data_IF_064583060723
#
_entry.id   IF_064583060723
#
_cell.length_a   1.000
_cell.length_b   1.000
_cell.length_c   1.000
_cell.angle_alpha   90.00
_cell.angle_beta   90.00
_cell.angle_gamma   90.00
#
_symmetry.space_group_name_H-M   'P 1'
#
loop_
_entity.id
_entity.type
_entity.pdbx_description
1 polymer ?
#
# COMPACT_ATOMS: atom_id res chain seq x y z
N UNK A 1 -9.71 -0.06 -1.87
CA UNK A 1 -8.86 0.54 -2.57
C UNK A 1 -7.94 0.52 -1.92
N UNK A 2 -7.84 1.52 -0.34
CA UNK A 2 -6.57 1.72 0.19
C UNK A 2 -5.96 1.04 0.85
N UNK A 3 -6.06 -0.51 0.78
CA UNK A 3 -5.14 -1.39 0.72
C UNK A 3 -4.08 -1.41 -0.81
N UNK A 4 -4.79 -1.87 -1.59
CA UNK A 4 -3.39 -2.09 -3.00
C UNK A 4 -2.78 -0.58 -2.72
N UNK A 5 -3.38 0.45 -3.03
CA UNK A 5 -2.51 2.02 -2.68
C UNK A 5 -1.31 2.00 -1.73
N UNK A 6 -1.39 1.02 -0.39
CA UNK A 6 -0.37 0.92 0.19
C UNK A 6 0.98 0.13 0.12
N UNK A 7 0.64 -0.76 -0.61
CA UNK A 7 1.37 -1.47 -1.43
C UNK A 7 2.29 -1.25 -2.28
N UNK A 8 1.63 -0.21 -3.39
CA UNK A 8 2.44 0.47 -4.25
C UNK A 8 3.28 1.47 -3.99
N UNK A 9 2.60 1.93 -2.98
CA UNK A 9 3.73 3.14 -2.05
C UNK A 9 5.04 2.15 -1.37
N UNK A 10 5.41 1.13 -0.63
CA UNK A 10 5.96 0.12 -0.29
C UNK A 10 6.90 -0.65 -1.33
N UNK A 11 6.20 -0.82 -2.61
CA UNK A 11 7.38 -1.71 -3.77
C UNK A 11 8.24 -0.59 -4.32
N UNK A 12 7.77 0.94 -4.51
CA UNK A 12 8.39 2.06 -5.23
C UNK A 12 9.17 2.36 -4.40
N UNK A 13 9.10 2.36 -2.58
CA UNK A 13 10.06 2.37 -1.82
C UNK A 13 11.34 1.59 -1.73
N UNK A 14 11.32 0.37 -2.20
CA UNK A 14 11.79 -0.73 -1.71
C UNK A 14 12.84 -0.79 -3.34
N UNK A 15 12.40 -0.27 -4.09
CA UNK A 15 13.45 -0.35 -5.16
C UNK A 15 13.74 1.02 -5.79
N UNK A 16 13.94 1.99 -5.02
CA UNK A 16 15.10 3.37 -4.86
C UNK A 16 15.44 3.18 -3.65
N UNK A 17 16.73 3.04 -3.71
CA UNK A 17 18.21 3.50 -3.09
C UNK A 17 17.50 4.91 -1.88
N UNK A 18 16.55 4.63 -1.16
CA UNK A 18 15.64 5.59 -0.95
C UNK A 18 15.61 5.63 0.55
N UNK A 19 15.84 6.37 1.77
CA UNK A 19 16.24 6.65 3.26
C UNK A 19 15.07 5.82 3.57
N UNK A 20 15.17 4.54 4.76
CA UNK A 20 13.74 4.31 5.43
C UNK A 20 13.18 5.26 5.44
N UNK A 21 11.64 5.23 5.90
CA UNK A 21 10.48 6.01 6.73
C UNK A 21 10.44 5.47 7.69
N UNK A 22 11.08 6.34 8.87
CA UNK A 22 10.75 5.93 10.18
C UNK A 22 9.42 5.12 10.64
N UNK A 23 8.56 6.79 10.44
CA UNK A 23 6.87 6.73 10.85
C UNK A 23 5.83 5.91 9.95
N UNK A 24 5.33 5.40 10.31
CA UNK A 24 3.89 4.67 9.44
C UNK A 24 4.71 3.83 8.35
N UNK A 25 5.72 3.15 8.72
CA UNK A 25 6.22 1.92 8.21
C UNK A 25 5.84 0.40 8.46
N UNK A 26 5.45 -0.41 7.09
CA UNK A 26 5.19 -1.85 7.52
C UNK A 26 5.85 -2.62 8.28
N UNK A 27 7.06 -2.36 7.91
CA UNK A 27 8.35 -3.16 8.29
C UNK A 27 8.72 -2.79 9.64
N UNK A 28 8.07 -1.52 10.16
CA UNK A 28 8.94 -1.34 11.65
C UNK A 28 7.67 -1.26 12.65
N UNK A 29 7.05 -2.23 12.79
CA UNK A 29 5.43 -2.26 13.64
C UNK A 29 5.59 -2.71 14.80
N UNK A 30 4.78 -2.34 15.86
CA UNK A 30 5.03 -3.36 17.19
C UNK A 30 3.43 -4.17 17.26
N UNK A 31 3.64 -4.99 17.62
CA UNK A 31 2.05 -5.89 17.77
C UNK A 31 1.04 -5.37 16.90
N UNK A 32 1.72 -5.38 15.69
CA UNK A 32 1.43 -5.17 14.30
C UNK A 32 0.33 -3.75 14.35
N UNK A 33 0.97 -2.77 14.96
CA UNK A 33 0.18 -1.38 14.90
C UNK A 33 1.88 -0.19 14.28
N UNK A 34 1.82 0.10 13.21
CA UNK A 34 2.57 1.26 12.88
C UNK A 34 3.07 1.90 13.97
N UNK A 35 4.57 2.77 13.93
CA UNK A 35 4.59 3.49 14.83
C UNK A 35 4.52 4.94 14.19
N UNK A 36 3.60 5.63 14.97
CA UNK A 36 3.08 7.28 14.55
C UNK A 36 3.55 8.31 15.34
N UNK A 37 4.27 9.07 15.53
CA UNK A 37 4.58 10.22 16.81
C UNK A 37 4.47 11.43 16.21
N UNK A 38 3.62 12.10 16.68
CA UNK A 38 3.12 13.46 16.16
C UNK A 38 4.23 14.43 16.16
N UNK A 39 4.50 14.46 17.86
CA UNK A 39 5.58 15.78 18.15
C UNK A 39 6.82 15.36 17.71
N UNK A 40 7.22 14.10 17.14
CA UNK A 40 8.83 13.48 16.73
C UNK A 40 8.90 14.17 15.44
N UNK A 41 7.64 13.93 14.59
CA UNK A 41 7.33 14.25 13.22
C UNK A 41 7.35 16.04 12.68
N UNK A 42 6.82 17.07 14.03
CA UNK A 42 6.89 18.05 13.94
C UNK A 42 8.38 18.66 14.02
N UNK A 43 9.60 17.64 14.80
CA UNK A 43 10.35 18.04 15.04
C UNK A 43 11.70 17.81 13.76
N UNK A 44 10.89 17.03 12.74
CA UNK A 44 12.06 17.12 11.80
C UNK A 44 12.89 15.29 11.54
N UNK A 45 11.89 14.75 12.57
CA UNK A 45 12.64 13.08 12.49
C UNK A 45 11.70 12.32 11.43
N UNK A 46 11.66 11.93 10.46
CA UNK A 46 11.23 11.43 9.40
C UNK A 46 11.97 9.92 8.73
N UNK A 47 13.09 9.94 9.34
CA UNK A 47 14.25 8.67 8.60
C UNK A 47 14.64 8.01 9.65
N UNK A 48 14.91 6.77 8.86
CA UNK A 48 16.26 6.27 10.17
C UNK A 48 17.23 6.52 10.43
N UNK A 49 17.77 7.16 9.03
CA UNK A 49 19.56 7.59 9.19
C UNK A 49 19.07 8.78 10.00
N UNK A 50 18.41 9.84 10.35
CA UNK A 50 18.62 10.76 11.23
C UNK A 50 18.77 10.14 12.73
N UNK A 51 18.65 9.45 13.22
CA UNK A 51 18.65 8.31 14.25
C UNK A 51 20.04 7.77 14.44
N UNK A 52 20.61 7.69 13.45
CA UNK A 52 21.84 6.98 12.99
C UNK A 52 23.28 7.66 13.08
N UNK A 53 24.16 7.34 13.99
CA UNK A 53 26.03 7.97 13.96
C UNK A 53 26.46 6.99 12.84
N UNK A 54 26.81 7.97 11.79
CA UNK A 54 27.67 7.19 10.72
C UNK A 54 29.27 6.81 11.20
N UNK A 55 29.74 8.01 12.09
CA UNK A 55 31.19 7.93 13.07
C UNK A 55 31.17 6.50 13.75
N UNK A 56 30.32 6.50 14.51
CA UNK A 56 29.89 5.42 15.42
C UNK A 56 29.76 4.43 14.64
N UNK A 57 29.08 4.31 13.58
CA UNK A 57 28.62 3.22 13.26
C UNK A 57 26.93 2.57 13.83
N UNK A 58 26.58 3.03 14.78
CA UNK A 58 25.61 2.58 15.92
C UNK A 58 24.45 3.89 15.91
N UNK A 59 23.44 3.55 16.37
CA UNK A 59 22.69 4.76 16.01
C UNK A 59 22.73 5.43 17.89
N UNK A 60 22.43 7.20 17.65
CA UNK A 60 22.50 7.92 18.70
C UNK A 60 22.17 7.25 20.33
N UNK A 61 22.50 7.93 21.26
CA UNK A 61 22.18 7.27 22.40
C UNK A 61 20.88 8.46 22.39
N UNK A 62 19.67 8.11 23.47
CA UNK A 62 18.43 8.76 23.83
C UNK A 62 19.28 9.97 24.15
N UNK A 63 19.94 10.45 25.19
CA UNK A 63 20.55 11.51 26.00
C UNK A 63 21.24 12.45 24.09
N UNK A 64 21.31 11.86 23.26
CA UNK A 64 22.12 12.81 22.48
C UNK A 64 20.77 13.21 21.05
N UNK A 65 19.79 12.51 21.20
CA UNK A 65 18.45 12.41 20.19
C UNK A 65 17.76 13.64 21.10
N UNK A 66 17.43 13.85 22.55
CA UNK A 66 17.19 14.69 23.42
C UNK A 66 18.01 15.85 22.71
N UNK A 67 19.18 15.89 22.51
CA UNK A 67 19.66 16.67 22.92
C UNK A 67 19.64 17.94 21.28
N UNK A 68 19.83 17.04 20.11
CA UNK A 68 19.81 17.62 18.36
C UNK A 68 18.37 17.64 18.00
N UNK A 69 17.17 16.95 19.00
CA UNK A 69 16.24 17.33 18.30
C UNK A 69 15.00 18.32 19.46
N UNK A 70 15.53 17.83 21.04
CA UNK A 70 14.71 18.65 22.16
C UNK A 70 14.14 18.20 22.18
N UNK A 71 13.65 16.35 22.14
CA UNK A 71 12.69 15.50 22.42
C UNK A 71 12.36 15.43 24.34
N UNK A 72 11.32 15.49 24.84
CA UNK A 72 11.29 15.44 26.48
C UNK A 72 11.79 13.97 26.71
N UNK A 73 12.44 14.30 27.96
CA UNK A 73 12.89 12.84 28.56
C UNK A 73 12.32 11.91 29.01
N UNK A 74 10.58 12.27 28.82
CA UNK A 74 9.52 11.00 29.02
C UNK A 74 9.61 9.97 27.62
N UNK A 75 10.06 10.35 26.54
CA UNK A 75 10.19 9.80 25.21
C UNK A 75 10.52 8.88 25.26
N UNK A 76 11.77 8.47 26.38
CA UNK A 76 12.38 6.68 26.15
C UNK A 76 12.13 6.01 25.61
N UNK A 77 10.87 5.72 26.34
CA UNK A 77 10.29 4.07 25.90
C UNK A 77 10.10 4.12 24.65
N UNK A 78 9.44 4.92 24.29
CA UNK A 78 9.36 5.74 22.76
C UNK A 78 10.91 5.17 22.10
N UNK A 79 11.49 5.46 22.26
CA UNK A 79 12.49 5.73 21.53
C UNK A 79 13.14 4.12 21.44
N UNK A 80 13.39 3.53 22.69
CA UNK A 80 14.11 2.06 22.55
C UNK A 80 12.90 1.59 22.05
N UNK A 81 12.05 1.17 22.17
CA UNK A 81 10.56 0.14 21.51
C UNK A 81 11.41 0.41 19.93
N UNK A 82 11.36 1.68 19.79
CA UNK A 82 11.18 1.95 18.38
C UNK A 82 13.16 1.76 17.57
N UNK A 83 13.77 1.42 18.08
CA UNK A 83 14.90 1.34 17.73
C UNK A 83 15.04 -0.74 17.81
N UNK A 84 14.28 -1.15 18.25
CA UNK A 84 14.03 -2.50 18.53
C UNK A 84 13.69 -3.04 17.64
N UNK A 85 12.77 -2.75 17.24
CA UNK A 85 11.41 -2.96 16.39
C UNK A 85 12.24 -2.48 14.66
N UNK A 86 12.68 -2.08 14.78
CA UNK A 86 13.61 -1.53 13.16
C UNK A 86 14.62 -3.01 12.74
N UNK A 87 13.92 -3.59 11.94
CA UNK A 87 14.47 -4.42 11.17
C UNK A 87 15.83 -4.84 10.86
N UNK A 88 16.69 -5.93 10.91
CA UNK A 88 17.95 -5.92 10.52
C UNK A 88 18.88 -5.91 9.11
N UNK A 89 17.80 -6.06 8.25
CA UNK A 89 18.14 -5.79 6.70
C UNK A 89 17.95 -3.92 6.75
N UNK A 90 17.32 -3.22 6.93
CA UNK A 90 17.42 -1.70 7.06
C UNK A 90 18.63 -1.27 7.91
N UNK A 91 18.87 -1.72 8.93
CA UNK A 91 20.03 -1.88 9.48
C UNK A 91 21.51 -2.16 8.95
N UNK A 92 21.34 -3.09 8.35
CA UNK A 92 22.14 -3.31 7.23
C UNK A 92 22.86 -2.49 6.04
N UNK A 93 21.45 -2.10 5.57
CA UNK A 93 21.81 -0.98 4.44
C UNK A 93 22.38 0.61 4.47
N UNK A 94 21.98 0.98 6.11
CA UNK A 94 22.21 2.07 6.91
C UNK A 94 24.21 1.85 6.52
N UNK A 95 24.48 0.99 7.33
CA UNK A 95 26.11 0.82 7.64
C UNK A 95 26.97 0.67 6.16
N UNK A 96 26.15 0.21 4.90
CA UNK A 96 26.58 0.16 3.30
C UNK A 96 26.62 1.84 2.99
N UNK A 97 25.95 2.64 3.31
CA UNK A 97 25.06 3.19 1.86
C UNK A 97 26.15 5.04 3.24
N UNK A 98 27.01 5.21 3.17
CA UNK A 98 27.98 6.18 3.15
C UNK A 98 27.52 7.99 2.91
N UNK A 99 26.60 7.93 2.11
CA UNK A 99 26.12 9.36 1.62
C UNK A 99 24.82 9.71 2.08
N UNK A 100 25.45 11.41 2.68
CA UNK A 100 24.15 12.48 3.12
C UNK A 100 23.37 12.17 1.90
N UNK A 101 22.52 11.41 1.26
CA UNK A 101 21.34 11.48 -0.05
C UNK A 101 20.77 12.66 0.28
N UNK A 102 20.49 13.94 -0.37
CA UNK A 102 19.40 14.93 -0.49
C UNK A 102 19.04 14.01 -1.23
N UNK A 103 17.82 13.10 -1.24
CA UNK A 103 16.87 12.65 -2.11
C UNK A 103 15.98 12.73 -1.58
N UNK A 104 15.03 13.69 -2.52
CA UNK A 104 13.34 13.73 -2.32
C UNK A 104 12.64 12.19 -2.38
N UNK A 105 11.90 11.94 -1.46
CA UNK A 105 11.15 10.52 -1.43
C UNK A 105 10.24 10.46 -2.66
N UNK A 106 9.49 9.29 -3.02
CA UNK A 106 9.17 8.95 -3.83
C UNK A 106 8.15 10.12 -4.11
N UNK A 107 7.15 9.65 -2.83
CA UNK A 107 5.83 10.72 -2.83
C UNK A 107 6.33 12.22 -2.76
N UNK A 108 7.78 12.51 -2.05
CA UNK A 108 8.03 14.17 -2.21
C UNK A 108 8.01 14.95 -3.79
N UNK A 109 8.17 14.14 -4.85
CA UNK A 109 8.94 14.57 -5.71
C UNK A 109 6.96 14.16 -6.58
N UNK A 110 6.41 13.84 -5.77
CA UNK A 110 4.99 13.74 -6.62
C UNK A 110 3.87 14.88 -5.96
N UNK A 111 4.28 15.16 -4.62
CA UNK A 111 3.93 16.09 -3.98
C UNK A 111 4.34 17.34 -4.40
N UNK A 112 5.70 17.78 -5.34
CA UNK A 112 6.44 19.18 -5.37
C UNK A 112 5.34 18.85 -7.09
N UNK A 113 5.05 17.82 -7.84
CA UNK A 113 5.02 18.06 -8.59
C UNK A 113 3.16 18.17 -8.88
N UNK A 114 2.59 19.51 -8.80
CA UNK A 114 1.37 19.94 -8.03
C UNK A 114 0.38 19.67 -9.36
N UNK A 115 0.35 18.89 -10.50
CA UNK A 115 -0.43 18.84 -11.85
C UNK A 115 -0.25 17.71 -12.43
N UNK A 116 0.54 16.86 -12.15
CA UNK A 116 0.80 15.36 -12.96
C UNK A 116 0.47 13.83 -12.18
N UNK A 117 0.36 14.01 -10.71
CA UNK A 117 0.20 13.21 -9.56
C UNK A 117 -0.55 12.09 -10.19
N UNK A 118 -1.82 12.26 -10.59
CA UNK A 118 -2.46 10.84 -11.51
C UNK A 118 -2.28 10.18 -13.05
N UNK A 119 -1.62 11.02 -13.54
CA UNK A 119 -0.98 10.41 -14.36
C UNK A 119 0.34 9.87 -14.08
N UNK A 120 1.36 9.73 -13.24
CA UNK A 120 1.71 9.03 -12.92
C UNK A 120 1.69 7.97 -12.45
N UNK A 121 0.54 8.00 -10.94
CA UNK A 121 0.07 6.70 -10.49
C UNK A 121 -0.69 5.60 -11.61
N UNK A 122 -1.13 6.22 -12.57
CA UNK A 122 -1.78 5.53 -13.83
C UNK A 122 -0.57 5.06 -14.45
N UNK A 123 0.43 5.87 -15.09
CA UNK A 123 1.49 4.95 -15.25
C UNK A 123 1.97 3.72 -14.50
N UNK A 124 2.05 4.02 -13.53
CA UNK A 124 2.45 3.34 -12.14
C UNK A 124 2.09 1.92 -12.23
N UNK A 125 0.63 2.06 -12.21
CA UNK A 125 -0.41 1.02 -12.38
C UNK A 125 -0.25 -0.13 -13.50
N UNK A 126 0.34 0.53 -14.46
CA UNK A 126 0.75 -0.11 -15.64
C UNK A 126 1.81 -0.70 -15.93
N UNK A 127 2.89 -0.22 -14.99
CA UNK A 127 4.37 -0.69 -15.71
C UNK A 127 4.23 -1.93 -14.34
N UNK A 128 3.75 -1.61 -12.92
CA UNK A 128 3.30 -3.03 -11.89
C UNK A 128 2.06 -3.63 -12.16
N UNK A 129 1.57 -4.60 -13.20
CA UNK A 129 0.23 -5.15 -13.22
C UNK A 129 -0.02 -6.02 -11.66
N UNK A 130 -0.74 -6.05 -10.97
CA UNK A 130 -0.89 -7.21 -9.96
C UNK A 130 -1.00 -8.30 -11.02
N UNK A 131 -0.50 -9.43 -10.48
CA UNK A 131 -0.12 -10.64 -11.29
C UNK A 131 -1.90 -11.30 -11.77
N UNK A 132 -2.26 -11.19 -10.23
CA UNK A 132 -3.86 -12.11 -9.85
C UNK A 132 -4.80 -11.50 -9.03
N UNK A 133 -5.74 -10.81 -9.35
CA UNK A 133 -6.74 -10.28 -8.86
C UNK A 133 -7.64 -11.42 -7.94
N UNK A 134 -7.88 -11.03 -7.03
CA UNK A 134 -9.06 -12.03 -5.71
C UNK A 134 -10.06 -12.50 -7.04
N UNK A 135 -10.59 -11.99 -7.92
CA UNK A 135 -12.10 -11.89 -8.43
C UNK A 135 -11.36 -13.11 -9.75
N UNK A 136 -9.98 -13.30 -10.22
CA UNK A 136 -9.96 -14.00 -11.13
C UNK A 136 -9.57 -15.16 -10.65
N UNK A 137 -8.87 -15.26 -9.12
CA UNK A 137 -8.95 -16.71 -8.56
C UNK A 137 -10.52 -17.36 -8.10
N UNK A 138 -11.30 -16.46 -8.04
CA UNK A 138 -12.73 -17.01 -8.02
C UNK A 138 -13.17 -18.01 -9.10
N UNK A 139 -13.21 -17.07 -10.27
CA UNK A 139 -13.76 -17.92 -11.66
C UNK A 139 -13.11 -18.95 -11.73
N UNK A 140 -11.11 -19.19 -11.49
CA UNK A 140 -10.44 -20.31 -12.03
C UNK A 140 -11.17 -21.34 -10.90
N UNK A 141 -11.81 -21.44 -9.34
CA UNK A 141 -12.49 -22.06 -8.70
C UNK A 141 -13.42 -22.67 -9.36
N UNK A 142 -14.43 -21.56 -10.21
CA UNK A 142 -15.52 -22.05 -10.73
C UNK A 142 -15.35 -22.92 -12.00
N UNK A 143 -14.47 -22.50 -12.79
CA UNK A 143 -13.92 -23.32 -14.34
C UNK A 143 -12.51 -24.07 -13.64
N UNK A 144 -12.23 -25.11 -13.01
CA UNK A 144 -10.78 -25.56 -12.72
C UNK A 144 -10.55 -26.18 -13.71
N UNK A 145 -11.53 -26.90 -14.64
CA UNK A 145 -10.85 -27.45 -16.01
C UNK A 145 -10.61 -26.54 -16.95
N UNK A 146 -10.64 -25.50 -16.66
CA UNK A 146 -10.20 -24.33 -18.06
C UNK A 146 -9.57 -23.55 -17.88
N UNK A 147 -8.43 -23.38 -18.44
CA UNK A 147 -7.51 -22.39 -18.22
C UNK A 147 -8.22 -20.97 -19.19
N UNK A 148 -8.31 -19.99 -18.13
CA UNK A 148 -8.82 -18.81 -18.32
C UNK A 148 -8.14 -17.35 -18.97
N UNK A 149 -7.45 -17.45 -20.14
CA UNK A 149 -6.91 -16.47 -20.88
C UNK A 149 -8.01 -14.80 -20.64
N UNK A 150 -7.18 -14.38 -19.44
CA UNK A 150 -7.57 -13.24 -18.58
C UNK A 150 -7.62 -11.87 -19.71
N UNK A 151 -6.35 -12.23 -20.39
CA UNK A 151 -6.45 -10.83 -21.36
C UNK A 151 -7.55 -10.51 -22.44
N UNK A 152 -7.70 -11.82 -23.11
CA UNK A 152 -8.83 -11.89 -23.93
C UNK A 152 -10.25 -11.49 -23.10
N UNK A 153 -10.30 -12.35 -22.03
CA UNK A 153 -11.72 -12.01 -21.49
C UNK A 153 -12.05 -11.22 -20.91
N UNK A 154 -10.97 -9.72 -20.47
CA UNK A 154 -11.21 -8.53 -20.14
C UNK A 154 -11.41 -7.25 -21.66
N UNK A 155 -10.75 -8.01 -22.73
CA UNK A 155 -10.95 -6.98 -23.92
C UNK A 155 -12.02 -7.49 -24.94
N UNK A 156 -12.65 -8.80 -24.69
CA UNK A 156 -13.60 -9.11 -25.68
C UNK A 156 -14.81 -8.03 -25.14
N UNK A 157 -15.67 -7.52 -23.33
CA UNK A 157 -16.59 -7.09 -24.09
C UNK A 157 -16.14 -5.19 -24.71
N UNK A 158 -15.49 -5.05 -24.98
CA UNK A 158 -15.31 -4.09 -25.67
C UNK A 158 -15.31 -4.51 -27.37
N UNK A 159 -14.91 -5.64 -27.35
CA UNK A 159 -14.96 -6.12 -29.24
C UNK A 159 -16.36 -6.45 -29.06
N UNK A 160 -17.05 -7.35 -29.06
CA UNK A 160 -18.24 -7.98 -28.86
C UNK A 160 -18.82 -6.93 -29.36
N UNK A 161 -19.32 -5.82 -28.82
CA UNK A 161 -20.61 -4.72 -28.81
C UNK A 161 -20.21 -3.84 -28.78
N UNK A 162 -21.00 -2.85 -29.50
CA UNK A 162 -20.66 -1.42 -29.44
C UNK A 162 -21.54 -0.44 -28.24
N UNK A 163 -22.47 -1.32 -27.64
CA UNK A 163 -23.60 -0.92 -26.85
C UNK A 163 -23.04 -0.65 -26.05
N UNK A 164 -22.79 0.68 -24.82
CA UNK A 164 -22.30 0.91 -23.95
C UNK A 164 -23.23 0.24 -22.44
N UNK A 165 -24.14 0.28 -21.92
CA UNK A 165 -24.96 -0.48 -20.97
C UNK A 165 -24.90 -2.06 -21.15
N UNK A 166 -24.83 -2.56 -22.34
CA UNK A 166 -24.51 -3.95 -22.85
C UNK A 166 -22.38 -4.31 -22.27
N UNK A 167 -21.75 -3.65 -22.62
CA UNK A 167 -20.43 -3.47 -21.74
C UNK A 167 -20.26 -3.25 -20.88
N UNK A 168 -20.95 -2.21 -20.17
CA UNK A 168 -21.22 -1.94 -18.50
C UNK A 168 -21.66 -3.68 -17.52
N UNK A 169 -22.53 -3.93 -18.53
CA UNK A 169 -23.28 -5.22 -17.69
C UNK A 169 -22.05 -6.37 -17.90
N UNK A 170 -21.40 -7.02 -19.00
CA UNK A 170 -20.59 -7.37 -19.61
C UNK A 170 -19.29 -7.16 -18.38
N UNK A 171 -18.73 -6.36 -18.14
CA UNK A 171 -18.05 -5.48 -17.52
C UNK A 171 -18.17 -5.89 -15.74
N UNK A 172 -19.33 -5.46 -15.30
CA UNK A 172 -19.67 -5.88 -13.82
C UNK A 172 -19.77 -7.25 -13.85
N UNK A 173 -20.03 -8.38 -14.90
CA UNK A 173 -20.39 -9.30 -14.65
C UNK A 173 -18.71 -10.24 -14.34
N UNK A 174 -17.95 -9.84 -15.17
CA UNK A 174 -16.27 -10.46 -14.93
C UNK A 174 -16.10 -9.98 -13.79
N UNK A 175 -16.27 -8.63 -13.24
CA UNK A 175 -15.70 -8.38 -11.99
C UNK A 175 -16.32 -8.51 -10.88
N UNK A 176 -17.03 -9.30 -10.73
CA UNK A 176 -18.12 -9.72 -10.20
C UNK A 176 -18.94 -8.84 -9.41
N UNK A 177 -19.35 -8.14 -9.55
CA UNK A 177 -19.87 -6.70 -9.34
C UNK A 177 -21.13 -6.51 -9.31
N UNK A 178 -21.85 -7.67 -10.10
CA UNK A 178 -23.01 -7.51 -10.10
C UNK A 178 -23.73 -7.18 -8.75
N UNK A 179 -25.12 -6.21 -8.83
CA UNK A 179 -26.14 -5.97 -7.42
C UNK A 179 -26.87 -7.19 -7.45
N UNK A 180 -26.66 -8.47 -6.49
CA UNK A 180 -27.55 -9.38 -6.51
C UNK A 180 -28.44 -9.52 -5.25
N UNK A 181 -29.69 -9.96 -5.12
CA UNK A 181 -30.64 -10.01 -3.67
C UNK A 181 -29.37 -10.07 -2.74
N UNK A 182 -28.75 -11.30 -2.58
CA UNK A 182 -27.80 -10.82 -1.43
C UNK A 182 -27.24 -10.01 -0.94
N UNK A 183 -26.49 -9.67 -2.51
CA UNK A 183 -25.61 -7.87 -2.11
C UNK A 183 -26.21 -7.07 -1.31
N UNK A 184 -27.34 -6.77 -1.68
CA UNK A 184 -28.69 -5.74 -1.46
C UNK A 184 -29.03 -6.30 -0.15
N UNK A 185 -29.87 -7.35 0.27
CA UNK A 185 -29.71 -7.96 1.61
C UNK A 185 -29.12 -7.38 2.31
N UNK A 186 -27.68 -8.30 2.07
CA UNK A 186 -26.45 -7.47 2.77
C UNK A 186 -26.10 -6.17 2.92
N UNK A 187 -26.42 -5.11 2.43
CA UNK A 187 -26.38 -3.60 2.86
C UNK A 187 -27.80 -3.19 2.97
N UNK A 188 -29.11 -4.05 3.36
CA UNK A 188 -29.78 -3.59 3.93
C UNK A 188 -31.13 -3.13 3.45
N UNK A 189 -30.52 -2.95 1.91
CA UNK A 189 -31.70 -2.68 0.62
C UNK A 189 -32.50 -3.17 0.40
N UNK A 190 -32.49 -4.44 0.44
CA UNK A 190 -33.94 -5.20 0.37
C UNK A 190 -33.78 -6.19 1.38
N UNK A 191 -35.26 -6.45 1.53
CA UNK A 191 -35.89 -7.24 2.79
C UNK A 191 -35.63 -8.96 2.10
N UNK A 192 -35.28 -9.50 1.38
CA UNK A 192 -35.07 -10.81 1.04
C UNK A 192 -33.68 -10.96 0.10
N UNK A 193 -33.08 -12.14 0.53
CA UNK A 193 -31.74 -12.30 0.04
C UNK A 193 -31.69 -13.36 -0.78
N UNK A 194 -33.41 -13.81 -1.26
CA UNK A 194 -34.07 -14.49 -2.80
C UNK A 194 -33.96 -14.15 -4.07
N UNK A 195 -33.51 -15.23 -4.80
CA UNK A 195 -33.21 -14.73 -6.21
C UNK A 195 -35.03 -14.14 -6.86
N UNK A 196 -35.30 -13.02 -7.34
CA UNK A 196 -36.08 -12.97 -7.78
C UNK A 196 -36.99 -13.83 -8.80
N UNK A 197 -36.03 -14.49 -9.61
CA UNK A 197 -36.23 -15.42 -10.63
C UNK A 197 -36.52 -16.94 -10.61
N UNK A 198 -35.27 -17.47 -9.72
CA UNK A 198 -35.67 -18.57 -9.24
C UNK A 198 -35.94 -19.19 -7.85
N UNK A 199 -36.47 -18.02 -7.02
CA UNK A 199 -36.46 -17.88 -5.40
C UNK A 199 -35.82 -19.26 -4.60
N UNK A 200 -34.02 -19.16 -5.16
CA UNK A 200 -33.41 -20.01 -4.44
C UNK A 200 -32.65 -18.93 -3.47
N UNK A 201 -31.46 -19.36 -2.76
CA UNK A 201 -30.62 -19.20 -2.45
C UNK A 201 -29.20 -18.73 -3.33
N UNK A 202 -28.55 -17.67 -4.13
CA UNK A 202 -27.25 -17.75 -4.89
C UNK A 202 -26.23 -17.56 -3.87
#
# INVERSE_FOLDING_TARGET
MILGWSDVTHNLETQTSSKTILLNNKDITSNNKTFFYKDWFERSIKYVDQLYDYRIKDFYSFDNICYIYGIPSNNFLKYYTLIKNIPIHIKSEINTNNTPCTQTTFVENILGRKNKTNKIFYTLQITNPTENSKTQNKWQVLFEEHELYWKHIFTMPYKATIESTLRNFQYKYIHRIIATNKYLFKCKLSNSNLCDFCSENI
#
